data_IF_518546110755
#
_entry.id   IF_518546110755
#
_cell.length_a   1.000
_cell.length_b   1.000
_cell.length_c   1.000
_cell.angle_alpha   90.00
_cell.angle_beta   90.00
_cell.angle_gamma   90.00
#
_symmetry.space_group_name_H-M   'P 1'
#
loop_
_entity.id
_entity.type
_entity.pdbx_description
1 polymer ?
#
# COMPACT_ATOMS: atom_id res chain seq x y z
N UNK A 1 -0.98 -40.80 -11.03
CA UNK A 1 -0.82 -39.59 -11.85
C UNK A 1 0.29 -39.08 -12.05
N UNK A 2 1.00 -38.94 -12.81
CA UNK A 2 2.73 -38.22 -12.25
C UNK A 2 2.69 -36.96 -13.33
N UNK A 3 2.37 -35.84 -12.46
CA UNK A 3 2.42 -34.38 -12.47
C UNK A 3 3.93 -34.10 -13.55
N UNK A 4 4.26 -33.96 -14.90
CA UNK A 4 5.15 -33.39 -15.46
C UNK A 4 5.23 -32.19 -14.80
N UNK A 5 6.13 -32.09 -14.04
CA UNK A 5 6.91 -30.94 -13.91
C UNK A 5 7.46 -29.72 -14.80
N UNK A 6 6.73 -28.84 -15.69
CA UNK A 6 7.18 -28.22 -16.58
C UNK A 6 7.92 -27.04 -16.18
N UNK A 7 8.90 -27.17 -15.79
CA UNK A 7 9.76 -25.98 -15.87
C UNK A 7 9.83 -24.80 -16.67
N UNK A 8 9.67 -24.58 -17.72
CA UNK A 8 9.50 -23.55 -18.91
C UNK A 8 8.54 -22.70 -18.42
N UNK A 9 7.67 -22.85 -17.50
CA UNK A 9 6.37 -21.43 -17.10
C UNK A 9 7.80 -20.68 -16.67
N UNK A 10 8.74 -20.72 -15.81
CA UNK A 10 9.90 -19.72 -15.21
C UNK A 10 10.19 -19.29 -16.28
N UNK A 11 10.63 -19.21 -17.15
CA UNK A 11 11.04 -18.71 -18.28
C UNK A 11 10.70 -17.63 -18.90
N UNK A 12 9.13 -17.69 -18.85
CA UNK A 12 8.00 -16.40 -19.34
C UNK A 12 8.01 -15.75 -18.37
N UNK A 13 7.98 -15.93 -17.28
CA UNK A 13 7.95 -15.19 -15.70
C UNK A 13 8.71 -13.88 -15.47
N UNK A 14 9.96 -14.94 -15.33
CA UNK A 14 11.64 -13.93 -15.59
C UNK A 14 11.68 -12.57 -16.50
N UNK A 15 11.34 -12.28 -17.12
CA UNK A 15 11.23 -10.88 -17.55
C UNK A 15 10.11 -9.94 -17.09
N UNK A 16 9.16 -10.63 -16.75
CA UNK A 16 8.12 -9.70 -15.92
C UNK A 16 8.85 -9.56 -14.51
N UNK A 17 9.30 -10.05 -14.15
CA UNK A 17 9.94 -10.15 -12.58
C UNK A 17 11.21 -9.38 -12.66
N UNK A 18 11.85 -9.43 -13.67
CA UNK A 18 12.86 -8.54 -14.32
C UNK A 18 12.29 -7.59 -14.08
N UNK A 19 11.44 -7.14 -14.81
CA UNK A 19 10.99 -5.59 -15.08
C UNK A 19 10.52 -4.81 -13.85
N UNK A 20 9.43 -5.70 -12.84
CA UNK A 20 8.69 -5.22 -11.90
C UNK A 20 10.10 -4.49 -10.97
N UNK A 21 10.98 -5.72 -10.51
CA UNK A 21 12.14 -5.56 -9.51
C UNK A 21 13.09 -4.88 -9.83
N UNK A 22 13.28 -4.52 -11.48
CA UNK A 22 13.99 -3.31 -11.62
C UNK A 22 13.41 -1.62 -11.22
N UNK A 23 11.97 -1.51 -12.24
CA UNK A 23 11.29 -0.46 -11.73
C UNK A 23 10.72 -0.56 -10.06
N UNK A 24 10.93 -1.11 -9.43
CA UNK A 24 10.92 -1.28 -7.60
C UNK A 24 12.20 -0.91 -7.35
N UNK A 25 13.38 -1.15 -7.84
CA UNK A 25 14.91 -1.20 -6.99
C UNK A 25 15.69 0.57 -7.02
N UNK A 26 15.34 0.82 -8.86
CA UNK A 26 15.74 1.92 -8.45
C UNK A 26 15.73 3.04 -7.79
N UNK A 27 13.77 3.31 -7.34
CA UNK A 27 13.47 4.18 -6.40
C UNK A 27 13.75 3.61 -5.21
N UNK A 28 13.84 2.31 -5.08
CA UNK A 28 14.56 1.93 -3.37
C UNK A 28 16.11 2.71 -2.99
N UNK A 29 16.94 2.69 -3.97
CA UNK A 29 18.23 2.52 -3.75
C UNK A 29 18.07 4.26 -3.59
N UNK A 30 17.21 5.35 -4.06
CA UNK A 30 17.55 6.30 -4.11
C UNK A 30 16.81 7.33 -2.63
N UNK A 31 15.64 6.08 -1.74
CA UNK A 31 15.17 6.40 -0.42
C UNK A 31 16.28 6.25 0.22
N UNK A 32 17.04 5.39 -0.14
CA UNK A 32 18.16 4.66 1.15
C UNK A 32 18.72 5.86 1.30
N UNK A 33 19.34 6.46 0.02
CA UNK A 33 20.81 7.21 -0.18
C UNK A 33 20.01 8.47 0.25
N UNK A 34 18.89 8.99 0.03
CA UNK A 34 17.98 9.78 0.55
C UNK A 34 17.99 10.50 2.29
N UNK A 35 17.82 8.66 2.86
CA UNK A 35 17.79 8.44 4.54
C UNK A 35 19.18 9.37 5.20
N UNK A 36 20.18 9.48 4.09
CA UNK A 36 21.73 9.33 5.02
C UNK A 36 22.13 10.86 4.82
N UNK A 37 21.30 11.61 3.77
CA UNK A 37 21.75 12.81 3.29
C UNK A 37 20.34 14.02 3.28
N UNK A 38 20.86 14.99 3.90
CA UNK A 38 20.77 16.54 4.23
C UNK A 38 20.08 16.57 2.68
N UNK A 39 18.44 16.82 2.60
CA UNK A 39 18.32 17.22 1.12
C UNK A 39 17.71 18.70 1.22
N UNK A 40 17.90 19.47 2.35
CA UNK A 40 17.35 20.59 2.93
C UNK A 40 17.47 21.83 2.70
N UNK A 41 18.61 21.92 2.77
CA UNK A 41 19.96 23.38 3.16
C UNK A 41 20.59 22.61 1.44
N UNK A 42 20.50 24.20 0.70
CA UNK A 42 20.82 24.34 -0.84
C UNK A 42 22.26 23.79 -0.52
N UNK A 43 22.54 23.13 -1.84
CA UNK A 43 23.95 23.05 -2.60
C UNK A 43 25.13 22.18 -2.08
N UNK A 44 24.71 21.84 -1.06
CA UNK A 44 25.62 20.71 -0.19
C UNK A 44 25.26 19.81 -0.17
N UNK A 45 25.30 18.57 -0.58
CA UNK A 45 24.69 16.89 -0.14
C UNK A 45 26.19 17.13 1.46
N UNK A 46 25.65 17.46 2.84
CA UNK A 46 26.16 17.02 3.72
C UNK A 46 25.48 15.64 4.19
N UNK A 47 26.85 14.47 4.38
CA UNK A 47 26.21 13.37 4.46
C UNK A 47 26.12 13.33 6.23
N UNK A 48 25.16 13.11 6.41
CA UNK A 48 24.46 13.58 7.99
C UNK A 48 24.35 11.92 8.94
N UNK A 49 24.23 11.09 7.86
CA UNK A 49 24.31 9.75 8.13
C UNK A 49 23.48 9.35 9.11
N UNK A 50 23.02 9.19 10.45
CA UNK A 50 22.44 8.29 11.42
C UNK A 50 21.55 9.09 11.90
N UNK A 51 21.73 10.95 12.07
CA UNK A 51 21.29 11.72 13.01
C UNK A 51 19.86 11.75 13.03
N UNK A 52 19.66 12.37 11.69
CA UNK A 52 17.75 12.14 11.82
C UNK A 52 17.63 10.97 12.29
N UNK A 53 18.27 9.59 11.78
CA UNK A 53 17.13 8.26 12.69
C UNK A 53 17.52 8.28 14.32
N UNK A 54 18.34 9.38 15.22
CA UNK A 54 18.50 9.57 16.39
C UNK A 54 17.52 10.45 16.83
N UNK A 55 16.95 11.31 15.93
CA UNK A 55 16.30 12.97 16.35
C UNK A 55 14.71 12.06 16.43
N UNK A 56 14.53 11.59 15.12
CA UNK A 56 13.25 10.61 14.83
C UNK A 56 12.96 9.88 16.28
N UNK A 57 13.90 8.96 16.34
CA UNK A 57 13.62 7.94 17.47
C UNK A 57 13.32 8.67 18.94
N UNK A 58 14.45 9.61 19.07
CA UNK A 58 13.88 10.68 20.60
C UNK A 58 13.24 11.05 20.24
N UNK A 59 11.99 11.52 19.45
CA UNK A 59 11.05 12.27 19.31
C UNK A 59 9.65 11.41 20.12
N UNK A 60 8.87 12.39 20.77
CA UNK A 60 7.92 11.85 21.50
C UNK A 60 6.81 11.74 20.62
N UNK A 61 6.70 12.58 19.73
CA UNK A 61 5.42 13.30 18.61
C UNK A 61 5.78 11.93 17.36
N UNK A 62 7.22 11.27 17.51
CA UNK A 62 7.20 10.41 16.11
C UNK A 62 6.10 9.00 17.02
N UNK A 63 6.38 8.56 18.43
CA UNK A 63 6.03 7.43 18.76
C UNK A 63 4.43 7.25 18.89
N UNK A 64 4.10 8.67 19.67
CA UNK A 64 2.66 8.92 19.38
C UNK A 64 1.83 9.05 18.35
N UNK A 65 2.54 9.50 16.82
CA UNK A 65 1.88 9.04 15.64
C UNK A 65 1.96 7.69 14.97
N UNK A 66 3.36 6.95 15.53
CA UNK A 66 3.40 5.66 15.03
C UNK A 66 2.19 4.90 15.82
N UNK A 67 2.46 4.82 16.91
CA UNK A 67 1.43 4.34 18.08
C UNK A 67 0.03 4.34 17.47
N UNK A 68 -0.29 5.48 17.22
CA UNK A 68 -1.74 5.60 16.46
C UNK A 68 -1.73 4.92 15.28
N UNK A 69 -1.22 5.31 14.24
CA UNK A 69 -1.07 4.80 12.97
C UNK A 69 -1.14 3.18 13.00
N UNK A 70 -0.38 2.14 13.60
CA UNK A 70 -0.13 1.74 14.27
C UNK A 70 -1.77 0.42 14.36
N UNK A 71 -2.29 1.23 15.51
CA UNK A 71 -3.66 0.82 16.07
C UNK A 71 -4.40 0.85 15.37
N UNK A 72 -4.73 2.17 14.33
CA UNK A 72 -5.47 2.34 13.29
C UNK A 72 -5.73 1.20 12.76
N UNK A 73 -4.30 0.85 11.99
CA UNK A 73 -4.29 -0.14 11.19
C UNK A 73 -4.93 -1.72 11.80
N UNK A 74 -4.01 -1.49 12.26
CA UNK A 74 -4.84 -3.12 13.79
C UNK A 74 -6.30 -3.19 14.03
N UNK A 75 -6.70 -2.40 14.00
CA UNK A 75 -8.25 -1.97 13.70
C UNK A 75 -8.80 -2.65 13.20
N UNK A 76 -8.35 -2.09 11.70
CA UNK A 76 -9.22 -2.17 10.96
C UNK A 76 -8.80 -3.36 10.12
N UNK A 77 -7.28 -4.05 10.20
CA UNK A 77 -7.13 -6.04 9.85
C UNK A 77 -8.16 -6.52 10.49
N UNK A 78 -7.84 -6.17 11.98
CA UNK A 78 -9.09 -7.20 12.66
C UNK A 78 -10.57 -7.34 12.21
N UNK A 79 -11.22 -6.37 11.66
CA UNK A 79 -12.40 -5.85 11.21
C UNK A 79 -12.71 -6.62 9.60
N UNK A 80 -11.48 -6.04 8.79
CA UNK A 80 -11.41 -6.82 7.55
C UNK A 80 -11.35 -7.86 7.08
N UNK A 81 -10.63 -8.72 7.75
CA UNK A 81 -9.99 -10.13 8.08
C UNK A 81 -11.23 -10.83 8.30
N UNK A 82 -12.20 -10.71 9.17
CA UNK A 82 -13.46 -11.15 9.62
C UNK A 82 -14.76 -11.54 8.30
N UNK A 83 -14.96 -9.92 8.09
CA UNK A 83 -15.74 -9.30 7.15
C UNK A 83 -15.31 -10.08 5.70
N UNK A 84 -13.84 -10.03 5.26
CA UNK A 84 -13.21 -11.00 4.06
C UNK A 84 -13.83 -12.81 4.16
N UNK A 85 -13.84 -13.15 5.37
CA UNK A 85 -14.07 -14.79 5.41
C UNK A 85 -16.16 -14.87 5.77
N UNK A 86 -16.69 -13.56 5.79
CA UNK A 86 -17.75 -14.26 6.01
C UNK A 86 -18.29 -13.95 4.47
N UNK A 87 -17.73 -12.72 3.95
CA UNK A 87 -17.87 -13.03 2.50
C UNK A 87 -17.83 -13.66 1.47
N UNK A 88 -16.27 -14.39 1.66
CA UNK A 88 -16.09 -15.41 1.40
C UNK A 88 -16.82 -16.88 1.55
N UNK A 89 -17.47 -17.22 2.42
CA UNK A 89 -18.24 -18.47 2.95
C UNK A 89 -19.57 -17.54 2.67
N UNK A 90 -20.32 -17.02 2.81
CA UNK A 90 -21.61 -16.83 2.05
C UNK A 90 -21.91 -16.64 0.66
N UNK A 91 -20.83 -16.59 -0.18
CA UNK A 91 -20.71 -16.54 -1.85
C UNK A 91 -21.76 -17.80 -2.31
N UNK A 92 -22.46 -17.31 -2.82
CA UNK A 92 -23.81 -18.72 -3.28
C UNK A 92 -23.30 -19.37 -5.09
N UNK A 93 -22.95 -20.20 -4.95
CA UNK A 93 -22.60 -20.84 -6.43
C UNK A 93 -23.29 -21.01 -7.07
N UNK A 94 -24.35 -20.28 -7.65
CA UNK A 94 -25.13 -20.44 -8.73
C UNK A 94 -26.47 -19.32 -8.80
N UNK A 95 -26.29 -18.29 -8.45
CA UNK A 95 -27.09 -17.78 -8.96
C UNK A 95 -26.60 -15.95 -9.26
N UNK A 96 -27.19 -15.51 -9.88
CA UNK A 96 -27.36 -14.25 -10.34
C UNK A 96 -26.82 -12.93 -9.54
N UNK A 97 -26.97 -12.99 -8.07
CA UNK A 97 -26.75 -12.58 -6.99
C UNK A 97 -25.45 -12.26 -6.56
N UNK A 98 -24.65 -13.21 -7.05
CA UNK A 98 -23.04 -13.37 -7.22
C UNK A 98 -22.84 -11.82 -7.97
N UNK A 99 -23.35 -11.69 -9.37
CA UNK A 99 -22.91 -10.55 -9.81
C UNK A 99 -23.12 -8.95 -8.92
N UNK A 100 -24.31 -9.18 -8.66
CA UNK A 100 -24.41 -7.61 -7.51
C UNK A 100 -24.04 -7.75 -6.87
N UNK A 101 -23.64 -8.62 -5.83
CA UNK A 101 -22.74 -8.90 -4.71
C UNK A 101 -21.16 -8.04 -5.60
N UNK A 102 -20.67 -8.46 -6.43
CA UNK A 102 -19.77 -8.32 -6.57
C UNK A 102 -19.36 -6.77 -7.47
N UNK A 103 -20.31 -6.23 -8.18
CA UNK A 103 -20.76 -4.59 -8.32
C UNK A 103 -20.53 -3.76 -7.04
N UNK A 104 -21.38 -4.13 -6.51
CA UNK A 104 -21.78 -3.35 -4.60
C UNK A 104 -20.32 -3.38 -4.32
N UNK A 105 -18.97 -4.63 -4.15
CA UNK A 105 -17.98 -4.40 -3.68
C UNK A 105 -17.18 -3.53 -4.37
N UNK A 106 -17.36 -3.72 -5.51
CA UNK A 106 -15.94 -2.85 -6.90
C UNK A 106 -16.85 -2.01 -7.07
N UNK A 107 -17.75 -1.34 -6.98
CA UNK A 107 -18.65 0.10 -6.77
C UNK A 107 -17.42 1.08 -5.90
N UNK A 108 -17.34 1.06 -5.06
CA UNK A 108 -16.58 1.66 -4.14
C UNK A 108 -14.99 2.03 -3.86
N UNK A 109 -14.56 0.37 -4.86
CA UNK A 109 -13.31 0.68 -5.26
C UNK A 109 -12.78 1.37 -5.64
N UNK A 110 -14.25 1.61 -7.09
CA UNK A 110 -13.56 2.26 -8.59
C UNK A 110 -13.92 3.86 -8.18
N UNK A 111 -14.35 3.92 -7.50
CA UNK A 111 -14.67 5.55 -6.86
C UNK A 111 -13.05 6.13 -6.05
N UNK A 112 -12.46 6.33 -7.02
CA UNK A 112 -10.99 6.83 -6.52
C UNK A 112 -11.10 8.05 -5.04
N UNK A 113 -10.33 7.30 -4.12
CA UNK A 113 -10.47 8.18 -2.70
C UNK A 113 -10.54 9.88 -3.23
N UNK A 114 -9.33 9.94 -3.73
CA UNK A 114 -9.35 11.23 -4.27
C UNK A 114 -10.46 12.16 -4.83
N UNK A 115 -11.29 11.69 -5.73
CA UNK A 115 -12.49 11.80 -5.86
C UNK A 115 -13.96 12.09 -5.07
N UNK A 116 -13.79 11.46 -3.73
CA UNK A 116 -14.36 11.23 -2.41
C UNK A 116 -13.97 12.79 -1.72
N UNK A 117 -12.88 13.25 -1.51
CA UNK A 117 -12.06 14.01 -0.55
C UNK A 117 -12.08 14.85 -1.72
N UNK A 118 -11.82 15.14 -2.60
CA UNK A 118 -12.23 16.55 -3.58
C UNK A 118 -13.51 16.99 -3.59
N UNK A 119 -14.33 16.14 -4.14
CA UNK A 119 -15.68 16.64 -3.99
C UNK A 119 -16.39 17.12 -2.88
N UNK A 120 -16.17 16.37 -1.58
CA UNK A 120 -15.87 17.13 -0.26
C UNK A 120 -15.15 18.64 -0.11
N UNK A 121 -14.04 18.80 -0.25
CA UNK A 121 -13.58 20.15 -0.14
C UNK A 121 -13.75 20.88 -1.04
N UNK A 122 -14.51 20.62 -2.28
CA UNK A 122 -15.08 21.54 -3.50
C UNK A 122 -16.23 22.18 -2.95
N UNK A 123 -17.07 21.10 -2.07
CA UNK A 123 -18.16 21.63 -1.74
C UNK A 123 -18.37 22.93 -0.67
N UNK A 124 -16.89 22.54 0.48
CA UNK A 124 -16.69 22.98 1.89
C UNK A 124 -16.53 24.81 1.11
N UNK A 125 -15.93 24.65 0.47
CA UNK A 125 -15.03 25.70 -0.39
C UNK A 125 -15.94 26.64 -1.10
N UNK A 126 -16.99 26.42 -1.58
CA UNK A 126 -18.15 26.80 -2.62
C UNK A 126 -19.26 27.42 -1.96
N UNK A 127 -19.39 27.31 -0.43
CA UNK A 127 -20.76 27.65 0.30
C UNK A 127 -19.86 28.65 1.21
#
# INVERSE_FOLDING_TARGET
>A
MAKSTNNRAWFFVIPALLLLGFVAVIPLIKVVDYSFHDIFYQKSKIWVGLEWYKELLGSIRFWETFGRSLLFSAIILIIEIPLGMAIALSMPKKSALVAVCLVSVSLPLLIPWNIAVQNKLKIKYCL
#
